data_IF_150799847397
#
_entry.id   IF_150799847397
#
_cell.length_a   1.000
_cell.length_b   1.000
_cell.length_c   1.000
_cell.angle_alpha   90.00
_cell.angle_beta   90.00
_cell.angle_gamma   90.00
#
_symmetry.space_group_name_H-M   'P 1'
#
loop_
_entity.id
_entity.type
_entity.pdbx_description
1 polymer ?
#
# COMPACT_ATOMS: atom_id res chain seq x y z
N UNK A 1 11.74 -5.50 8.85
CA UNK A 1 10.81 -5.24 8.78
C UNK A 1 9.69 -5.19 9.49
N UNK A 2 9.11 -4.32 10.24
CA UNK A 2 7.85 -4.01 11.29
C UNK A 2 6.57 -3.74 10.51
N UNK A 3 5.74 -4.33 10.26
CA UNK A 3 4.11 -3.78 9.57
C UNK A 3 3.92 -2.92 10.50
N UNK A 4 3.59 -1.40 9.96
CA UNK A 4 3.10 -0.60 11.00
C UNK A 4 1.42 -0.41 10.62
N UNK A 5 1.15 -0.92 9.47
CA UNK A 5 0.17 -0.88 8.89
C UNK A 5 -0.71 -1.76 7.83
N UNK A 6 -1.76 -2.06 7.48
CA UNK A 6 -2.13 -3.06 5.85
C UNK A 6 -3.60 -2.33 6.32
N UNK A 7 -3.73 -2.07 4.98
CA UNK A 7 -5.34 -1.94 4.38
C UNK A 7 -5.54 -2.77 2.85
N UNK A 8 -6.84 -2.98 2.66
CA UNK A 8 -7.40 -3.67 1.88
C UNK A 8 -8.46 -2.83 1.38
N UNK A 9 -9.06 -2.80 0.13
CA UNK A 9 -9.90 -1.89 -0.51
C UNK A 9 -11.23 -3.16 -0.63
N UNK A 10 -11.66 -3.91 0.66
CA UNK A 10 -12.77 -4.31 0.41
C UNK A 10 -13.71 -5.13 -0.18
N UNK A 11 -12.93 -5.53 -1.36
CA UNK A 11 -13.25 -6.13 -2.67
C UNK A 11 -13.66 -7.83 -2.67
N UNK A 12 -14.12 -8.46 -3.12
CA UNK A 12 -14.53 -9.74 -2.74
C UNK A 12 -14.38 -10.65 -3.98
N UNK A 13 -13.93 -9.99 -5.38
CA UNK A 13 -13.53 -9.99 -6.74
C UNK A 13 -12.08 -10.74 -6.71
N UNK A 14 -11.60 -11.43 -7.13
CA UNK A 14 -10.10 -11.62 -7.13
C UNK A 14 -9.13 -10.71 -8.33
N UNK A 15 -9.74 -10.31 -9.13
CA UNK A 15 -9.06 -9.20 -10.41
C UNK A 15 -9.25 -7.84 -9.68
N UNK A 16 -10.02 -7.43 -8.88
CA UNK A 16 -10.32 -6.10 -8.12
C UNK A 16 -9.39 -5.81 -6.96
N UNK A 17 -8.54 -7.23 -5.62
CA UNK A 17 -8.54 -6.87 -5.03
C UNK A 17 -6.84 -5.93 -4.84
N UNK A 18 -7.13 -4.76 -3.84
CA UNK A 18 -5.69 -4.20 -3.93
C UNK A 18 -5.65 -4.55 -2.35
N UNK A 19 -4.26 -4.05 -2.37
CA UNK A 19 -3.86 -4.40 -0.66
C UNK A 19 -2.61 -3.22 -0.75
N UNK A 20 -2.54 -2.62 0.52
CA UNK A 20 -1.95 -1.68 0.99
C UNK A 20 -1.26 -1.66 2.32
N UNK A 21 0.57 -1.70 2.39
CA UNK A 21 1.43 -2.18 3.57
C UNK A 21 2.11 -1.24 3.57
N UNK A 22 2.16 -0.79 4.98
CA UNK A 22 2.92 0.76 5.04
C UNK A 22 4.01 -0.51 6.42
N UNK A 23 5.12 -0.11 5.83
CA UNK A 23 6.32 -1.39 6.63
C UNK A 23 7.45 -0.14 7.21
N UNK A 24 8.26 -0.45 8.00
CA UNK A 24 9.05 0.22 8.98
C UNK A 24 10.48 -0.83 9.20
N UNK A 25 11.80 -0.37 9.45
CA UNK A 25 12.65 -1.39 8.90
C UNK A 25 13.60 -0.94 10.30
N UNK A 26 13.04 0.28 11.33
CA UNK A 26 14.06 1.08 11.96
C UNK A 26 14.54 2.53 11.40
N UNK A 27 14.85 2.27 10.26
CA UNK A 27 15.40 3.53 9.74
C UNK A 27 14.43 4.15 8.28
N UNK A 28 13.77 3.17 7.87
CA UNK A 28 13.11 3.78 6.34
C UNK A 28 11.90 3.55 6.23
N UNK A 29 10.93 4.08 6.02
CA UNK A 29 9.46 3.44 6.16
C UNK A 29 9.27 3.57 4.58
N UNK A 30 8.22 2.13 4.20
CA UNK A 30 8.09 1.48 2.72
C UNK A 30 7.00 1.07 2.73
N UNK A 31 5.98 1.90 1.60
CA UNK A 31 4.65 2.07 1.08
C UNK A 31 4.72 0.33 -0.02
N UNK A 32 3.96 -0.06 0.07
CA UNK A 32 3.55 -1.04 -0.63
C UNK A 32 2.69 -1.08 -1.16
N UNK A 33 2.12 -1.03 -2.51
CA UNK A 33 0.37 -1.42 -3.12
C UNK A 33 1.10 -2.90 -3.99
N UNK A 34 -0.54 -3.52 -3.75
CA UNK A 34 -0.38 -4.50 -5.00
C UNK A 34 -1.61 -4.10 -6.13
N UNK A 35 -1.78 -4.18 -6.97
CA UNK A 35 -2.75 -4.07 -7.98
C UNK A 35 -3.11 -5.52 -8.76
N UNK A 36 -4.22 -5.87 -8.53
CA UNK A 36 -4.86 -6.80 -9.21
C UNK A 36 -4.31 -8.31 -8.70
N UNK A 37 -5.26 -9.48 -8.92
CA UNK A 37 -4.63 -11.06 -8.73
C UNK A 37 -3.83 -11.30 -9.53
N UNK A 38 -2.95 -12.43 -9.47
CA UNK A 38 -2.21 -13.68 -9.86
C UNK A 38 -1.05 -12.92 -10.76
N UNK A 39 -1.64 -11.68 -11.80
CA UNK A 39 -0.55 -10.77 -12.50
C UNK A 39 -0.31 -9.59 -11.63
N UNK A 40 -0.84 -9.57 -10.86
CA UNK A 40 -0.52 -8.28 -9.68
C UNK A 40 -0.05 -7.86 -10.17
N UNK A 41 0.68 -6.17 -10.09
CA UNK A 41 2.05 -4.89 -10.43
C UNK A 41 2.08 -5.11 -9.45
N UNK A 42 2.76 -5.04 -8.54
CA UNK A 42 3.71 -4.44 -7.28
C UNK A 42 3.99 -2.69 -7.26
N UNK A 43 3.91 -1.93 -6.69
CA UNK A 43 4.54 -0.86 -6.63
C UNK A 43 4.67 -0.93 -5.16
N UNK A 44 6.54 0.02 -5.01
CA UNK A 44 6.78 0.00 -3.52
C UNK A 44 7.35 1.75 -3.82
N UNK A 45 7.60 2.09 -2.59
CA UNK A 45 7.99 3.64 -1.99
C UNK A 45 8.65 3.86 -0.62
N UNK A 46 9.32 4.33 -1.46
CA UNK A 46 10.75 3.97 -0.11
C UNK A 46 10.81 5.39 0.98
N UNK A 47 10.59 6.00 1.85
CA UNK A 47 10.69 7.25 2.53
C UNK A 47 11.61 7.29 4.09
N UNK A 48 11.99 8.49 4.36
CA UNK A 48 13.08 8.56 5.44
C UNK A 48 12.26 8.53 6.78
N UNK A 49 11.02 9.16 6.64
CA UNK A 49 9.69 9.68 7.52
C UNK A 49 8.37 9.36 7.27
N UNK A 50 7.90 9.11 8.69
CA UNK A 50 6.80 8.50 8.60
C UNK A 50 5.79 9.42 7.91
N UNK A 51 5.78 10.71 7.93
CA UNK A 51 4.71 11.51 7.26
C UNK A 51 4.50 11.40 5.46
N UNK A 52 5.40 11.65 4.82
CA UNK A 52 5.58 11.28 3.56
C UNK A 52 4.89 10.19 3.31
N UNK A 53 5.23 9.13 4.18
CA UNK A 53 4.95 7.87 3.62
C UNK A 53 3.44 7.30 3.97
N UNK A 54 2.64 8.10 5.18
CA UNK A 54 1.34 8.28 5.57
C UNK A 54 0.69 9.05 4.48
N UNK A 55 1.26 9.51 3.92
CA UNK A 55 0.81 10.35 2.91
C UNK A 55 0.59 9.61 1.76
N UNK A 56 1.43 9.17 1.60
CA UNK A 56 1.84 8.07 0.38
C UNK A 56 0.46 7.05 0.48
N UNK A 57 0.02 6.57 1.62
CA UNK A 57 -0.95 5.41 1.51
C UNK A 57 -2.42 6.04 1.71
N UNK A 58 -2.22 7.40 2.10
CA UNK A 58 -3.38 8.08 1.72
C UNK A 58 -3.56 8.18 0.42
N UNK A 59 -2.66 8.47 -0.45
CA UNK A 59 -3.19 8.98 -1.75
C UNK A 59 -3.02 7.58 -2.55
N UNK A 60 -2.32 6.64 -2.23
CA UNK A 60 -2.85 5.21 -2.90
C UNK A 60 -4.64 4.61 -2.60
N UNK A 61 -4.82 5.26 -1.04
CA UNK A 61 -6.32 4.62 -1.04
C UNK A 61 -7.24 5.36 -1.59
N UNK A 62 -6.91 6.73 -2.00
CA UNK A 62 -8.29 6.80 -3.00
C UNK A 62 -7.97 6.96 -4.25
N UNK A 63 -6.74 6.20 -4.52
CA UNK A 63 -7.04 5.78 -6.37
C UNK A 63 -7.48 4.34 -6.36
N UNK A 64 -7.73 3.81 -5.01
CA UNK A 64 -8.63 2.51 -4.52
C UNK A 64 -9.94 2.58 -4.80
N UNK A 65 -10.54 3.85 -4.08
CA UNK A 65 -11.89 4.20 -4.32
C UNK A 65 -12.90 4.63 -5.32
N UNK A 66 -11.80 5.02 -6.31
CA UNK A 66 -12.61 5.92 -7.39
C UNK A 66 -12.55 4.71 -8.52
N UNK A 67 -12.43 3.26 -8.42
CA UNK A 67 -12.74 2.70 -9.65
C UNK A 67 -13.73 1.91 -10.16
#
# INVERSE_FOLDING_TARGET
MELRGRWWNGSWGRMARRDIWLLFDGRLWRVRGRLGGDEGREVSYDFTDEGPARTMVDRMMKTLAGA
#
